data_IF_986635316733
#
_entry.id   IF_986635316733
#
_cell.length_a   1.000
_cell.length_b   1.000
_cell.length_c   1.000
_cell.angle_alpha   90.00
_cell.angle_beta   90.00
_cell.angle_gamma   90.00
#
_symmetry.space_group_name_H-M   'P 1'
#
loop_
_entity.id
_entity.type
_entity.pdbx_description
1 polymer ?
#
# COMPACT_ATOMS: atom_id res chain seq x y z
N UNK A 1 -17.70 18.18 18.69
CA UNK A 1 -18.06 16.43 17.67
C UNK A 1 -17.93 16.95 16.19
N UNK A 2 -17.34 15.92 15.82
CA UNK A 2 -16.86 15.95 14.31
C UNK A 2 -18.07 15.93 13.25
N UNK A 3 -18.76 16.47 12.53
CA UNK A 3 -19.31 15.96 11.55
C UNK A 3 -19.25 15.41 10.37
N UNK A 4 -19.70 14.62 9.80
CA UNK A 4 -19.45 14.14 8.66
C UNK A 4 -18.98 15.22 7.23
N UNK A 5 -17.68 15.31 6.85
CA UNK A 5 -18.00 16.07 5.63
C UNK A 5 -17.70 15.67 4.45
N UNK A 6 -19.29 15.01 4.06
CA UNK A 6 -19.61 14.28 2.51
C UNK A 6 -20.60 15.76 2.33
N UNK A 7 -21.03 16.60 1.59
CA UNK A 7 -21.76 17.65 1.58
C UNK A 7 -23.27 16.79 1.52
N UNK A 8 -24.24 17.05 1.84
CA UNK A 8 -25.32 16.61 2.55
C UNK A 8 -25.97 15.95 3.16
N UNK A 9 -24.44 15.29 3.96
CA UNK A 9 -24.78 14.18 4.93
C UNK A 9 -25.30 14.60 6.22
N UNK A 10 -26.54 13.97 6.37
CA UNK A 10 -27.66 13.54 7.34
C UNK A 10 -27.19 12.96 8.60
N UNK A 11 -26.02 12.75 8.54
CA UNK A 11 -25.74 11.20 9.72
C UNK A 11 -25.37 11.90 10.97
N UNK A 12 -26.04 11.65 11.87
CA UNK A 12 -26.84 12.42 13.08
C UNK A 12 -25.19 11.82 13.83
N UNK A 13 -24.89 12.58 15.26
CA UNK A 13 -23.66 12.69 16.14
C UNK A 13 -23.10 11.49 16.43
N UNK A 14 -23.85 10.44 16.48
CA UNK A 14 -23.58 9.20 17.18
C UNK A 14 -23.16 7.76 15.84
N UNK A 15 -23.09 8.55 14.45
CA UNK A 15 -22.76 7.58 13.55
C UNK A 15 -21.24 7.45 13.61
N UNK A 16 -20.81 5.80 13.70
CA UNK A 16 -19.58 5.77 13.35
C UNK A 16 -18.32 6.63 12.27
N UNK A 17 -17.31 6.73 12.43
CA UNK A 17 -17.01 8.20 11.42
C UNK A 17 -15.60 7.22 11.23
N UNK A 18 -14.79 7.66 9.95
CA UNK A 18 -13.54 7.26 9.61
C UNK A 18 -12.70 8.03 9.56
N UNK A 19 -11.45 8.10 9.96
CA UNK A 19 -10.43 9.17 9.25
C UNK A 19 -9.87 8.96 8.04
N UNK A 20 -9.69 9.90 7.30
CA UNK A 20 -9.03 10.17 5.86
C UNK A 20 -7.59 9.44 6.26
N UNK A 21 -7.28 8.42 4.65
CA UNK A 21 -6.01 7.76 5.18
C UNK A 21 -4.75 8.62 5.25
N UNK A 22 -3.87 8.13 5.93
CA UNK A 22 -1.86 8.83 6.08
C UNK A 22 -1.59 8.50 4.61
N UNK A 23 -2.02 7.75 3.69
CA UNK A 23 -1.12 7.83 2.60
C UNK A 23 -2.04 8.78 2.02
N UNK A 24 -1.03 9.23 1.02
CA UNK A 24 -1.36 10.41 0.38
C UNK A 24 -2.24 10.23 -1.21
N UNK A 25 -2.03 9.14 -1.62
CA UNK A 25 -2.70 8.86 -3.51
C UNK A 25 -4.09 8.40 -2.64
N UNK A 26 -4.21 7.28 -1.78
CA UNK A 26 -5.33 6.84 -1.20
C UNK A 26 -6.68 8.26 -0.93
N UNK A 27 -5.90 9.13 -0.19
CA UNK A 27 -6.39 10.09 0.16
C UNK A 27 -7.31 11.17 -0.89
N UNK A 28 -6.22 11.24 -1.87
CA UNK A 28 -6.49 11.85 -3.35
C UNK A 28 -7.39 10.84 -4.14
N UNK A 29 -7.62 9.92 -3.85
CA UNK A 29 -8.32 9.16 -4.42
C UNK A 29 -9.98 9.36 -3.78
N UNK A 30 -10.01 8.92 -2.09
CA UNK A 30 -11.45 9.85 -1.78
C UNK A 30 -11.34 11.11 -1.98
N UNK A 31 -10.84 12.01 -2.01
CA UNK A 31 -11.18 13.64 -2.31
C UNK A 31 -11.62 13.49 -3.91
N UNK A 32 -11.33 12.82 -4.80
CA UNK A 32 -12.00 12.87 -6.37
C UNK A 32 -13.72 12.09 -5.93
N UNK A 33 -13.37 11.07 -5.66
CA UNK A 33 -14.58 9.99 -5.31
C UNK A 33 -15.63 10.99 -4.58
N UNK A 34 -15.11 11.69 -3.42
CA UNK A 34 -16.00 13.09 -2.89
C UNK A 34 -16.58 14.04 -3.59
N UNK A 35 -16.04 14.40 -5.14
CA UNK A 35 -16.27 15.93 -5.84
C UNK A 35 -15.49 16.88 -5.01
N UNK A 36 -14.54 16.81 -4.16
CA UNK A 36 -14.29 17.91 -2.87
C UNK A 36 -12.73 18.17 -3.52
N UNK A 37 -12.15 19.43 -3.28
CA UNK A 37 -11.21 19.43 -3.43
C UNK A 37 -10.05 19.26 -2.17
N UNK A 38 -8.98 18.65 -2.09
CA UNK A 38 -8.13 18.79 -0.88
C UNK A 38 -7.74 19.64 -0.30
N UNK A 39 -7.71 19.81 0.33
CA UNK A 39 -6.99 21.05 1.57
C UNK A 39 -5.79 21.29 1.44
N UNK A 40 -5.13 22.75 1.33
CA UNK A 40 -3.30 22.73 1.23
C UNK A 40 -2.48 22.19 2.05
N UNK A 41 -3.37 22.40 3.92
CA UNK A 41 -3.22 21.93 4.91
C UNK A 41 -3.24 20.34 5.12
N UNK A 42 -2.45 19.56 5.78
CA UNK A 42 -2.58 18.00 6.05
C UNK A 42 -3.19 18.33 7.38
N UNK A 43 -3.41 19.55 8.56
CA UNK A 43 -3.56 19.64 9.80
C UNK A 43 -5.30 19.65 9.67
N UNK A 44 -5.93 19.95 7.77
CA UNK A 44 -7.41 20.26 8.17
C UNK A 44 -7.56 18.95 7.57
N UNK A 45 -7.09 18.16 6.63
CA UNK A 45 -7.21 16.66 6.47
C UNK A 45 -7.68 15.82 8.12
N UNK A 46 -6.73 15.93 9.00
CA UNK A 46 -6.71 15.56 10.44
C UNK A 46 -8.13 15.46 10.88
N UNK A 47 -8.79 17.04 10.45
CA UNK A 47 -9.99 16.88 11.08
C UNK A 47 -11.33 16.63 10.76
N UNK A 48 -11.30 16.25 9.45
CA UNK A 48 -12.06 15.66 8.09
C UNK A 48 -13.05 14.03 8.32
N UNK A 49 -13.77 13.97 8.69
CA UNK A 49 -14.75 12.70 9.02
C UNK A 49 -15.11 11.91 7.97
N UNK A 50 -15.78 10.85 7.62
CA UNK A 50 -16.71 10.12 6.77
C UNK A 50 -17.82 9.08 7.73
N UNK A 51 -18.63 9.16 7.60
CA UNK A 51 -19.32 8.25 8.44
C UNK A 51 -19.55 7.32 7.63
N UNK A 52 -20.00 5.39 8.07
CA UNK A 52 -19.77 4.48 7.49
C UNK A 52 -20.99 4.19 6.51
N UNK A 53 -22.04 5.27 6.23
CA UNK A 53 -23.05 5.48 4.91
C UNK A 53 -22.34 5.43 4.00
N UNK A 54 -21.22 5.94 3.53
CA UNK A 54 -20.64 6.20 2.22
C UNK A 54 -19.48 4.88 2.39
N UNK A 55 -19.81 3.70 2.88
CA UNK A 55 -19.07 2.81 2.65
C UNK A 55 -19.96 1.13 2.62
N UNK A 56 -20.04 0.16 2.14
CA UNK A 56 -20.65 -0.62 1.78
C UNK A 56 -20.32 -1.74 2.48
N UNK A 57 -21.10 -2.95 3.18
CA UNK A 57 -20.84 -3.58 4.24
C UNK A 57 -19.81 -4.17 3.99
N UNK A 58 -19.67 -5.07 2.70
CA UNK A 58 -18.53 -5.40 2.03
C UNK A 58 -17.04 -5.26 2.19
N UNK A 59 -17.19 -4.08 2.31
CA UNK A 59 -15.82 -3.00 2.54
C UNK A 59 -15.10 -2.97 3.45
N UNK A 60 -15.20 -3.60 4.15
CA UNK A 60 -15.44 -3.48 6.23
C UNK A 60 -14.36 -5.07 6.09
N UNK A 61 -13.33 -5.66 6.80
CA UNK A 61 -12.97 -6.17 7.23
C UNK A 61 -13.29 -6.45 9.01
N UNK A 62 -13.43 -7.67 9.36
CA UNK A 62 -13.34 -7.90 11.18
C UNK A 62 -14.86 -8.08 11.28
N UNK A 63 -14.97 -8.19 12.51
CA UNK A 63 -16.63 -8.38 13.58
C UNK A 63 -17.15 -7.13 13.25
N UNK A 64 -18.44 -7.56 13.54
CA UNK A 64 -19.77 -6.46 13.32
C UNK A 64 -19.36 -5.35 14.48
N UNK A 65 -18.69 -6.14 15.84
CA UNK A 65 -18.41 -4.84 16.62
C UNK A 65 -16.50 -4.14 16.55
N UNK A 66 -15.64 -4.62 15.40
CA UNK A 66 -14.75 -4.50 15.22
C UNK A 66 -14.67 -4.12 13.92
N UNK A 67 -15.28 -3.36 13.08
CA UNK A 67 -14.88 -3.09 11.51
C UNK A 67 -13.57 -1.99 11.46
N UNK A 68 -13.02 -2.49 10.57
CA UNK A 68 -11.84 -1.98 9.95
C UNK A 68 -12.39 -1.98 8.29
N UNK A 69 -12.20 -0.68 7.51
CA UNK A 69 -12.04 -0.63 6.57
C UNK A 69 -10.97 -1.27 5.50
N UNK A 70 -11.16 -1.56 4.47
CA UNK A 70 -9.86 -2.56 3.27
C UNK A 70 -9.46 -1.09 2.83
N UNK A 71 -8.19 -1.89 2.77
CA UNK A 71 -7.52 -0.50 2.50
C UNK A 71 -7.16 -0.36 0.90
N UNK A 72 -7.94 -0.67 0.27
CA UNK A 72 -8.42 -0.14 -1.24
C UNK A 72 -9.75 0.20 -1.37
N UNK A 73 -10.54 0.33 -0.23
CA UNK A 73 -11.65 1.16 -0.50
C UNK A 73 -12.02 2.53 -0.54
N UNK A 74 -13.09 3.01 -1.37
CA UNK A 74 -13.02 4.35 -2.01
C UNK A 74 -14.58 4.96 -1.29
N UNK A 75 -14.55 5.75 -1.10
CA UNK A 75 -16.00 6.23 -0.29
C UNK A 75 -16.94 6.46 -1.49
N UNK A 76 -18.29 5.94 -1.41
CA UNK A 76 -18.86 6.22 -2.38
C UNK A 76 -20.43 7.66 -1.96
N UNK A 77 -20.43 8.39 -3.03
CA UNK A 77 -21.69 9.23 -2.72
C UNK A 77 -22.95 8.90 -2.96
N UNK A 78 -23.83 8.32 -2.59
CA UNK A 78 -24.78 7.79 -2.90
C UNK A 78 -25.64 9.22 -2.39
N UNK A 79 -25.36 9.93 -3.17
CA UNK A 79 -26.55 11.38 -3.12
C UNK A 79 -27.27 11.06 -4.25
N UNK A 80 -28.55 11.10 -4.63
CA UNK A 80 -29.53 10.76 -5.33
C UNK A 80 -29.25 12.35 -6.29
N UNK A 81 -29.00 11.93 -7.78
CA UNK A 81 -28.17 12.98 -8.46
C UNK A 81 -29.81 14.05 -9.24
N UNK A 82 -30.18 14.94 -8.29
CA UNK A 82 -30.81 15.83 -9.52
C UNK A 82 -30.22 15.96 -10.08
N UNK A 83 -30.48 15.84 -11.30
CA UNK A 83 -30.02 16.16 -12.94
C UNK A 83 -29.78 17.12 -13.18
N UNK A 84 -28.58 17.80 -13.31
CA UNK A 84 -27.97 19.07 -14.08
C UNK A 84 -27.43 19.07 -14.98
N UNK A 85 -28.49 18.21 -16.41
CA UNK A 85 -27.98 18.72 -18.15
C UNK A 85 -27.13 19.76 -17.96
N UNK A 86 -26.12 19.88 -18.55
CA UNK A 86 -25.53 20.49 -19.25
C UNK A 86 -24.37 20.02 -20.35
N UNK A 87 -25.07 19.87 -21.86
CA UNK A 87 -23.84 19.51 -22.73
C UNK A 87 -22.65 20.49 -23.23
N UNK A 88 -21.57 19.51 -23.10
CA UNK A 88 -20.43 19.96 -23.92
C UNK A 88 -20.30 18.89 -25.07
N UNK A 89 -21.02 19.29 -26.14
CA UNK A 89 -20.27 18.47 -27.75
C UNK A 89 -19.59 19.76 -27.92
N UNK A 90 -18.06 18.91 -28.91
CA UNK A 90 -17.21 20.07 -29.43
C UNK A 90 -17.09 18.91 -30.32
N UNK A 91 -17.10 19.74 -31.53
CA UNK A 91 -17.29 18.73 -32.99
C UNK A 91 -15.99 18.95 -33.76
N UNK A 92 -15.81 17.74 -34.36
CA UNK A 92 -14.87 17.44 -35.85
C UNK A 92 -15.15 18.10 -36.68
N UNK A 93 -13.49 18.66 -37.17
CA UNK A 93 -13.84 19.19 -38.47
C UNK A 93 -11.79 19.02 -38.89
N UNK A 94 -11.81 17.24 -39.61
CA UNK A 94 -11.81 17.60 -40.99
C UNK A 94 -10.54 18.09 -41.90
N UNK A 95 -9.63 17.15 -42.32
CA UNK A 95 -8.45 17.29 -43.57
C UNK A 95 -9.22 16.51 -44.55
N UNK A 96 -8.84 16.97 -45.65
CA UNK A 96 -8.53 16.22 -47.22
C UNK A 96 -8.82 16.94 -48.47
N UNK A 97 -7.10 16.98 -48.75
CA UNK A 97 -7.05 17.17 -50.09
C UNK A 97 -7.04 16.38 -51.79
N UNK A 98 -6.96 16.25 -52.49
CA UNK A 98 -6.75 16.13 -54.13
C UNK A 98 -7.36 16.33 -55.21
N UNK A 99 -6.89 17.10 -56.25
CA UNK A 99 -6.55 16.90 -57.73
C UNK A 99 -7.93 16.93 -58.56
N UNK A 100 -7.38 17.49 -59.87
CA UNK A 100 -7.22 16.95 -61.52
C UNK A 100 -7.28 17.79 -62.08
N UNK A 101 -6.56 17.86 -62.97
CA UNK A 101 -6.63 17.48 -64.84
C UNK A 101 -5.66 17.84 -65.58
N UNK A 102 -5.75 17.05 -66.89
CA UNK A 102 -4.24 16.36 -67.69
C UNK A 102 -5.37 16.74 -69.00
N UNK A 103 -4.16 16.93 -69.72
CA UNK A 103 -4.16 16.39 -71.36
C UNK A 103 -4.43 17.54 -72.50
N UNK A 104 -4.39 17.28 -73.74
CA UNK A 104 -2.91 16.93 -74.39
C UNK A 104 -3.14 18.13 -75.92
N UNK A 105 -2.02 17.97 -77.10
CA UNK A 105 -2.02 17.59 -78.03
C UNK A 105 -1.27 18.79 -79.20
N UNK A 106 -0.20 18.13 -79.90
CA UNK A 106 0.88 18.67 -80.91
C UNK A 106 -0.10 19.08 -82.45
N UNK A 107 0.17 19.37 -83.01
CA UNK A 107 1.78 20.38 -84.09
C UNK A 107 1.61 20.39 -85.24
N UNK A 108 2.29 21.39 -86.20
CA UNK A 108 2.69 21.72 -87.78
C UNK A 108 3.57 23.19 -87.60
N UNK A 109 4.65 22.89 -88.31
CA UNK A 109 5.58 24.35 -88.77
C UNK A 109 5.47 23.83 -90.22
N UNK A 110 5.92 24.90 -91.28
CA UNK A 110 7.08 25.56 -90.99
C UNK A 110 6.95 27.26 -91.40
N UNK A 111 7.37 28.08 -91.94
CA UNK A 111 8.72 28.96 -92.73
C UNK A 111 9.41 29.94 -91.98
N UNK A 112 10.39 30.25 -92.74
CA UNK A 112 11.91 30.91 -92.62
C UNK A 112 11.39 32.31 -93.06
N UNK A 113 11.86 33.77 -92.14
CA UNK A 113 12.44 34.37 -93.02
C UNK A 113 13.63 35.43 -92.17
N UNK A 114 14.74 35.07 -92.24
CA UNK A 114 15.84 35.67 -91.69
C UNK A 114 16.38 36.84 -91.67
N UNK A 115 16.79 37.47 -90.88
CA UNK A 115 17.91 38.21 -90.97
C UNK A 115 17.63 39.40 -90.08
N UNK A 116 18.05 39.24 -88.94
CA UNK A 116 18.26 40.04 -87.38
C UNK A 116 18.54 39.27 -86.49
N UNK A 117 18.65 38.26 -86.23
CA UNK A 117 19.16 37.40 -85.15
C UNK A 117 20.61 37.23 -84.46
N UNK A 118 21.93 37.05 -85.46
CA UNK A 118 22.75 36.93 -84.76
C UNK A 118 23.37 37.90 -83.97
N UNK A 119 23.01 38.69 -83.70
CA UNK A 119 23.87 39.77 -82.78
C UNK A 119 23.02 40.07 -81.67
N UNK A 120 21.93 39.46 -81.23
CA UNK A 120 21.37 39.49 -80.14
C UNK A 120 21.37 38.50 -79.21
N UNK A 121 21.76 36.81 -79.72
CA UNK A 121 22.01 35.50 -79.44
C UNK A 121 23.16 35.93 -79.01
N UNK A 122 24.08 36.20 -79.33
CA UNK A 122 25.68 36.48 -78.84
C UNK A 122 25.91 36.75 -77.47
N UNK A 123 25.09 38.04 -77.16
CA UNK A 123 24.75 38.52 -75.56
C UNK A 123 24.14 37.98 -74.60
N UNK A 124 22.65 36.82 -74.96
CA UNK A 124 21.80 36.43 -74.48
C UNK A 124 22.64 35.08 -73.56
N UNK A 125 23.53 34.52 -74.74
CA UNK A 125 24.05 33.33 -73.83
C UNK A 125 25.60 33.73 -73.22
N UNK A 126 25.83 34.90 -73.49
CA UNK A 126 26.99 35.40 -72.18
C UNK A 126 26.05 35.93 -71.11
N UNK A 127 25.58 36.58 -71.43
CA UNK A 127 24.36 36.82 -69.30
C UNK A 127 23.90 35.62 -69.08
N UNK A 128 23.88 34.52 -69.80
CA UNK A 128 22.98 33.15 -69.20
C UNK A 128 24.50 32.42 -68.27
N UNK A 129 25.07 32.45 -69.02
CA UNK A 129 26.88 31.41 -68.31
C UNK A 129 27.02 32.48 -67.11
N UNK A 130 26.79 33.63 -67.03
CA UNK A 130 27.33 34.62 -66.13
C UNK A 130 26.48 34.32 -64.61
N UNK A 131 24.87 34.52 -64.67
CA UNK A 131 23.74 34.19 -64.50
C UNK A 131 23.99 33.26 -63.55
N UNK A 132 24.29 31.87 -64.53
CA UNK A 132 24.54 30.67 -63.62
C UNK A 132 25.76 30.37 -62.94
N UNK A 133 26.57 31.11 -63.15
CA UNK A 133 28.27 30.94 -62.29
C UNK A 133 27.80 31.76 -61.15
N UNK A 134 26.90 32.53 -60.52
CA UNK A 134 26.73 33.50 -59.51
C UNK A 134 25.93 33.13 -58.65
N UNK A 135 24.61 32.62 -58.57
CA UNK A 135 24.17 31.80 -58.34
C UNK A 135 23.75 29.86 -57.77
N UNK A 136 24.73 29.45 -58.27
CA UNK A 136 24.89 28.02 -58.05
C UNK A 136 25.65 27.75 -56.75
N UNK A 137 26.63 28.25 -56.62
CA UNK A 137 27.02 27.82 -54.68
C UNK A 137 26.73 28.61 -53.95
N UNK A 138 25.82 29.73 -54.19
CA UNK A 138 24.75 29.81 -52.38
C UNK A 138 23.21 29.45 -52.18
N UNK A 139 23.29 28.73 -53.50
CA UNK A 139 21.80 27.48 -53.11
C UNK A 139 22.09 26.36 -52.91
N UNK A 140 23.32 25.89 -53.19
CA UNK A 140 23.84 24.55 -52.32
C UNK A 140 24.40 25.04 -51.50
N UNK A 141 25.00 26.14 -50.51
CA UNK A 141 25.60 26.26 -49.35
C UNK A 141 23.83 26.16 -48.46
N UNK A 142 23.13 27.03 -49.06
CA UNK A 142 21.85 27.29 -48.23
C UNK A 142 21.44 26.13 -47.77
N UNK A 143 21.29 24.79 -48.81
CA UNK A 143 20.98 23.48 -48.92
C UNK A 143 21.18 22.63 -47.51
N UNK A 144 22.64 22.37 -47.89
CA UNK A 144 23.84 22.03 -47.05
C UNK A 144 23.22 22.25 -45.43
N UNK A 145 23.31 23.71 -45.08
CA UNK A 145 22.94 24.24 -44.13
C UNK A 145 21.84 24.23 -43.38
N UNK A 146 20.49 24.21 -43.95
CA UNK A 146 19.45 23.98 -43.89
C UNK A 146 18.74 21.85 -43.57
N UNK A 147 19.91 21.19 -44.05
CA UNK A 147 20.09 19.64 -44.10
C UNK A 147 20.77 19.39 -43.12
N UNK A 148 21.95 20.10 -42.86
CA UNK A 148 22.64 19.93 -41.14
C UNK A 148 21.98 20.50 -40.44
N UNK A 149 21.07 21.41 -40.30
CA UNK A 149 20.09 22.34 -39.09
C UNK A 149 18.98 21.15 -38.96
N UNK A 150 18.16 20.60 -39.92
CA UNK A 150 17.58 19.26 -40.10
C UNK A 150 17.72 18.19 -39.28
N UNK A 151 19.02 17.61 -39.45
CA UNK A 151 19.76 16.46 -39.32
C UNK A 151 20.21 16.79 -37.60
N UNK A 152 21.03 18.22 -37.43
CA UNK A 152 21.21 18.37 -36.22
C UNK A 152 19.85 18.44 -35.15
N UNK A 153 19.01 18.53 -35.62
CA UNK A 153 17.62 18.94 -34.61
C UNK A 153 17.10 17.29 -34.80
N UNK A 154 16.99 16.71 -35.30
CA UNK A 154 16.41 15.53 -35.37
C UNK A 154 17.58 14.29 -34.73
N UNK A 155 18.78 14.77 -34.53
CA UNK A 155 19.45 13.86 -33.44
C UNK A 155 19.00 14.35 -32.01
N UNK A 156 19.07 16.08 -32.18
CA UNK A 156 18.51 16.18 -30.84
C UNK A 156 17.23 15.54 -30.19
N UNK A 157 16.75 15.73 -31.39
CA UNK A 157 15.00 14.83 -30.71
C UNK A 157 15.24 13.52 -30.72
N UNK A 158 16.23 12.52 -31.29
CA UNK A 158 16.51 10.96 -30.49
C UNK A 158 16.85 11.15 -29.67
N UNK A 159 17.68 11.68 -29.32
CA UNK A 159 18.70 12.14 -27.96
C UNK A 159 17.41 12.37 -26.96
N UNK A 160 16.83 13.60 -27.16
CA UNK A 160 15.64 13.96 -26.10
C UNK A 160 14.34 12.94 -25.84
N UNK A 161 14.27 12.24 -27.19
CA UNK A 161 12.81 10.89 -26.47
C UNK A 161 14.22 9.42 -25.81
N UNK A 162 15.22 9.06 -25.94
CA UNK A 162 15.88 8.09 -25.88
C UNK A 162 16.12 8.19 -25.05
N UNK A 163 16.73 9.42 -24.03
CA UNK A 163 17.35 10.05 -22.58
C UNK A 163 16.54 9.38 -21.36
N UNK A 164 15.17 9.74 -21.51
CA UNK A 164 14.12 10.19 -20.42
C UNK A 164 13.55 8.74 -20.25
N UNK A 165 13.47 7.50 -21.71
CA UNK A 165 13.04 6.51 -21.06
C UNK A 165 14.25 5.38 -20.34
N UNK A 166 15.06 5.64 -21.14
CA UNK A 166 16.27 4.83 -20.42
C UNK A 166 16.73 4.99 -18.89
N UNK A 167 15.86 6.48 -18.36
CA UNK A 167 16.32 6.97 -17.15
C UNK A 167 15.30 6.00 -16.13
N UNK A 168 13.75 6.07 -16.97
CA UNK A 168 12.52 5.72 -16.07
C UNK A 168 13.14 3.87 -16.31
N UNK A 169 12.99 3.49 -17.47
CA UNK A 169 13.43 1.72 -17.54
C UNK A 169 14.82 1.51 -16.19
N UNK A 170 15.57 2.40 -15.96
CA UNK A 170 16.32 2.22 -14.78
C UNK A 170 15.62 2.26 -13.31
N UNK A 171 15.30 3.41 -13.40
CA UNK A 171 14.33 3.50 -11.96
C UNK A 171 13.25 2.57 -11.87
N UNK A 172 12.63 1.88 -12.72
CA UNK A 172 11.78 1.22 -12.23
C UNK A 172 12.74 -0.38 -12.26
N UNK A 173 13.40 -0.45 -12.56
CA UNK A 173 13.67 -2.00 -12.12
C UNK A 173 15.26 -1.67 -10.86
N UNK A 174 15.47 -0.50 -10.38
CA UNK A 174 15.77 -0.48 -9.17
C UNK A 174 14.41 -0.17 -8.43
N UNK A 175 13.63 0.40 -8.44
CA UNK A 175 12.08 0.22 -7.91
C UNK A 175 11.82 -1.45 -7.30
N UNK A 176 12.35 -1.95 -8.66
CA UNK A 176 11.56 -3.55 -8.30
C UNK A 176 12.75 -4.39 -7.38
N UNK A 177 14.12 -4.40 -7.70
CA UNK A 177 14.83 -4.69 -6.86
C UNK A 177 14.68 -4.53 -5.40
N UNK A 178 14.10 -3.34 -5.09
CA UNK A 178 14.09 -2.71 -3.60
C UNK A 178 12.80 -3.71 -3.13
N UNK A 179 11.59 -3.36 -3.89
CA UNK A 179 10.38 -4.22 -3.49
C UNK A 179 10.63 -5.60 -3.35
N UNK A 180 11.63 -6.48 -4.20
CA UNK A 180 11.97 -7.78 -3.99
C UNK A 180 12.88 -8.23 -2.51
N UNK A 181 13.88 -6.91 -2.82
CA UNK A 181 14.65 -7.17 -1.44
C UNK A 181 13.81 -6.74 -0.05
N UNK A 182 13.09 -5.90 0.02
CA UNK A 182 11.73 -5.83 1.27
C UNK A 182 10.97 -6.69 1.61
N UNK A 183 10.80 -7.60 0.28
CA UNK A 183 9.54 -9.14 0.60
C UNK A 183 10.14 -9.99 1.09
N UNK A 184 11.59 -10.13 0.47
CA UNK A 184 12.91 -11.35 1.09
C UNK A 184 12.90 -10.33 2.76
N UNK A 185 13.09 -9.17 3.28
CA UNK A 185 13.02 -9.18 4.42
C UNK A 185 12.24 -9.51 5.43
N UNK A 186 11.06 -9.09 4.78
CA UNK A 186 9.37 -9.52 5.53
C UNK A 186 9.65 -10.89 5.38
N UNK A 187 10.22 -11.63 4.59
CA UNK A 187 10.02 -13.30 4.99
C UNK A 187 10.79 -13.82 5.77
N UNK A 188 12.13 -13.32 5.76
CA UNK A 188 13.07 -13.62 6.98
C UNK A 188 12.60 -12.89 8.08
N UNK A 189 11.92 -12.41 8.31
CA UNK A 189 11.48 -11.75 9.68
C UNK A 189 10.08 -12.70 10.19
N UNK A 190 9.36 -13.18 9.12
CA UNK A 190 8.21 -13.91 9.46
C UNK A 190 8.70 -15.72 9.97
N UNK A 191 9.42 -15.99 9.46
CA UNK A 191 10.38 -17.37 9.76
C UNK A 191 10.82 -17.32 10.99
N UNK A 192 11.73 -15.91 11.33
CA UNK A 192 12.39 -15.92 12.40
C UNK A 192 10.91 -15.71 13.60
N UNK A 193 9.97 -15.16 13.13
CA UNK A 193 8.91 -14.99 14.72
C UNK A 193 8.17 -16.18 14.54
N UNK A 194 7.72 -16.75 13.70
CA UNK A 194 7.40 -18.35 13.68
C UNK A 194 8.17 -19.25 14.29
N UNK A 195 9.51 -19.63 14.04
CA UNK A 195 10.40 -20.71 14.87
C UNK A 195 10.41 -19.52 16.64
N UNK A 196 10.46 -18.71 16.97
CA UNK A 196 10.38 -18.14 18.17
C UNK A 196 9.28 -18.28 18.96
N UNK A 197 8.06 -18.53 18.23
CA UNK A 197 6.38 -18.81 18.79
C UNK A 197 6.87 -20.41 19.16
N UNK A 198 6.99 -21.58 18.02
CA UNK A 198 7.41 -22.47 18.08
C UNK A 198 7.94 -23.04 19.35
N UNK A 199 9.31 -21.90 19.93
CA UNK A 199 10.26 -22.56 21.02
C UNK A 199 9.82 -22.36 22.29
N UNK A 200 8.49 -20.81 22.16
CA UNK A 200 8.13 -20.40 23.15
C UNK A 200 6.54 -21.87 23.83
N UNK A 201 6.16 -21.90 22.45
CA UNK A 201 5.06 -23.27 22.68
C UNK A 201 5.72 -24.41 23.40
N UNK A 202 6.94 -24.95 23.29
CA UNK A 202 7.90 -26.23 23.25
C UNK A 202 7.91 -25.81 25.19
N UNK A 203 8.87 -24.89 25.04
CA UNK A 203 9.24 -24.75 26.57
C UNK A 203 7.83 -24.74 27.50
N UNK A 204 6.80 -24.10 27.24
CA UNK A 204 5.51 -23.94 27.90
C UNK A 204 4.96 -25.43 28.22
N UNK A 205 4.83 -26.33 27.05
CA UNK A 205 4.47 -27.89 27.61
C UNK A 205 5.27 -28.46 28.22
N UNK A 206 6.64 -28.15 27.79
CA UNK A 206 7.64 -28.74 28.77
C UNK A 206 7.59 -28.68 30.21
N UNK A 207 6.96 -26.94 30.70
CA UNK A 207 6.61 -26.44 32.22
C UNK A 207 5.31 -27.19 32.75
N UNK A 208 4.21 -27.77 31.74
CA UNK A 208 2.88 -28.28 31.81
C UNK A 208 3.50 -30.00 32.11
N UNK A 209 4.45 -30.24 31.27
CA UNK A 209 4.85 -31.72 31.93
C UNK A 209 5.19 -32.04 33.14
N UNK A 210 6.24 -31.05 33.43
CA UNK A 210 6.65 -30.86 34.86
C UNK A 210 5.96 -30.77 36.08
N UNK A 211 4.74 -29.94 36.08
CA UNK A 211 3.57 -29.35 36.64
C UNK A 211 2.97 -30.67 37.24
N UNK A 212 2.48 -31.59 35.94
CA UNK A 212 1.80 -32.63 36.19
C UNK A 212 2.41 -33.81 36.96
N UNK A 213 4.12 -34.24 36.38
CA UNK A 213 4.68 -34.98 37.20
C UNK A 213 4.75 -34.75 38.70
N UNK A 214 4.93 -33.15 38.90
CA UNK A 214 5.02 -32.52 40.68
C UNK A 214 3.67 -33.22 41.24
N UNK A 215 2.41 -32.90 40.84
CA UNK A 215 1.03 -33.08 41.19
C UNK A 215 1.19 -34.18 41.11
N UNK A 216 1.07 -35.38 40.15
CA UNK A 216 1.10 -37.27 40.43
C UNK A 216 2.12 -37.25 41.57
N UNK A 217 3.38 -36.77 41.60
CA UNK A 217 4.20 -37.08 42.90
C UNK A 217 3.39 -36.92 44.03
N UNK A 218 3.08 -35.47 44.78
CA UNK A 218 2.55 -35.17 45.62
C UNK A 218 0.89 -36.04 45.91
N UNK A 219 0.34 -36.63 44.78
CA UNK A 219 -1.30 -37.57 44.71
C UNK A 219 -0.96 -38.77 45.68
N UNK A 220 0.60 -39.66 44.85
CA UNK A 220 0.98 -40.55 45.53
C UNK A 220 1.70 -40.75 47.00
N UNK A 221 2.02 -39.23 47.09
CA UNK A 221 2.18 -38.85 48.83
C UNK A 221 1.20 -38.90 49.53
N UNK A 222 -0.08 -38.64 49.17
CA UNK A 222 -1.25 -38.40 50.02
C UNK A 222 -1.75 -39.82 50.29
N UNK A 223 -1.78 -40.42 48.98
CA UNK A 223 -1.83 -42.09 49.17
C UNK A 223 -1.26 -42.68 50.01
N UNK A 224 0.00 -42.59 50.08
CA UNK A 224 0.64 -43.01 50.62
C UNK A 224 0.41 -43.27 52.55
N UNK A 225 0.36 -41.89 52.65
CA UNK A 225 -0.52 -41.08 54.01
C UNK A 225 -1.50 -41.79 54.55
N UNK A 226 -2.69 -41.79 54.23
CA UNK A 226 -3.81 -42.32 53.65
C UNK A 226 -4.07 -43.85 54.03
N UNK A 227 -3.06 -44.49 53.79
CA UNK A 227 -2.82 -45.77 53.66
C UNK A 227 -2.26 -46.22 55.07
N UNK A 228 -1.09 -45.30 55.66
CA UNK A 228 -0.43 -45.28 56.94
C UNK A 228 -1.66 -45.40 57.98
N UNK A 229 -2.39 -43.90 57.88
CA UNK A 229 -3.59 -44.25 58.65
C UNK A 229 -3.92 -44.93 59.07
N UNK A 230 -5.02 -45.61 58.29
CA UNK A 230 -5.50 -46.74 57.64
C UNK A 230 -5.31 -47.74 58.64
N UNK A 231 -3.70 -48.30 58.15
CA UNK A 231 -3.20 -49.28 58.83
C UNK A 231 -3.24 -48.95 60.56
N UNK A 232 -2.34 -47.83 60.66
CA UNK A 232 -2.90 -47.05 62.15
C UNK A 232 -4.11 -47.32 63.27
N UNK A 233 -4.76 -47.00 62.46
CA UNK A 233 -6.78 -46.68 62.79
C UNK A 233 -6.75 -48.81 62.85
N UNK A 234 -6.14 -49.53 62.20
CA UNK A 234 -6.95 -50.59 62.04
C UNK A 234 -5.88 -51.86 63.32
N UNK A 235 -5.04 -51.41 63.68
CA UNK A 235 -4.28 -51.34 64.98
C UNK A 235 -5.10 -51.27 66.15
N UNK A 236 -5.25 -49.77 66.34
CA UNK A 236 -5.83 -49.44 67.24
C UNK A 236 -7.17 -49.79 67.80
N UNK A 237 -8.10 -50.73 67.15
CA UNK A 237 -9.02 -50.91 67.08
C UNK A 237 -8.96 -52.83 67.36
N UNK A 238 -7.58 -52.97 67.69
CA UNK A 238 -7.49 -54.78 68.22
C UNK A 238 -7.35 -54.62 69.75
N UNK A 239 -7.53 -53.61 70.37
CA UNK A 239 -6.99 -53.33 71.68
C UNK A 239 -8.31 -53.26 72.85
N UNK A 240 -9.23 -53.80 72.60
CA UNK A 240 -10.01 -53.95 73.87
C UNK A 240 -10.53 -54.91 74.20
N UNK A 241 -10.10 -55.17 75.55
CA UNK A 241 -10.04 -56.27 76.39
C UNK A 241 -9.47 -56.44 77.60
N UNK A 242 -8.40 -55.61 78.22
CA UNK A 242 -7.28 -55.58 78.95
C UNK A 242 -7.22 -54.32 80.24
N UNK A 243 -7.93 -53.15 79.98
CA UNK A 243 -7.97 -52.44 80.78
C UNK A 243 -9.01 -52.10 81.71
N UNK A 244 -10.00 -53.37 81.93
CA UNK A 244 -11.32 -53.12 83.01
C UNK A 244 -11.03 -53.37 84.78
N UNK A 245 -9.77 -52.88 84.72
CA UNK A 245 -9.55 -52.94 86.41
C UNK A 245 -8.06 -52.16 86.59
N UNK A 246 -8.27 -50.88 86.24
CA UNK A 246 -6.87 -50.31 86.82
C UNK A 246 -7.45 -48.66 87.02
N UNK A 247 -8.93 -48.24 87.19
CA UNK A 247 -9.42 -46.68 87.29
C UNK A 247 -9.80 -46.21 88.67
N UNK A 248 -8.00 -46.22 89.13
CA UNK A 248 -8.39 -46.28 90.77
C UNK A 248 -6.84 -45.85 91.01
N UNK A 249 -5.94 -44.83 90.35
CA UNK A 249 -4.81 -44.09 91.34
C UNK A 249 -3.67 -43.63 89.79
N UNK A 250 -4.27 -42.31 89.98
CA UNK A 250 -3.09 -41.75 89.31
C UNK A 250 -4.08 -40.26 89.12
N UNK A 251 -4.54 -39.20 90.30
CA UNK A 251 -5.16 -37.65 90.00
C UNK A 251 -3.90 -37.13 90.95
N UNK A 252 -3.41 -37.12 90.51
CA UNK A 252 -2.02 -35.87 91.04
C UNK A 252 -0.92 -36.40 90.74
N UNK A 253 -0.13 -34.56 90.24
CA UNK A 253 0.92 -34.03 89.84
C UNK A 253 0.59 -34.05 88.25
N UNK A 254 0.31 -32.59 87.78
CA UNK A 254 1.21 -31.71 87.00
C UNK A 254 1.04 -30.70 87.10
N UNK A 255 1.36 -29.60 87.71
CA UNK A 255 1.27 -28.39 87.64
C UNK A 255 1.79 -27.67 86.90
N UNK A 256 0.89 -26.81 85.86
CA UNK A 256 1.43 -26.25 84.88
C UNK A 256 2.16 -25.01 85.25
N UNK A 257 3.27 -24.39 84.97
CA UNK A 257 3.88 -23.26 84.44
C UNK A 257 3.33 -22.35 83.69
N UNK A 258 2.64 -21.54 84.28
CA UNK A 258 1.81 -20.10 83.17
C UNK A 258 3.21 -19.28 82.58
N UNK A 259 3.56 -19.58 81.41
CA UNK A 259 4.93 -18.62 80.95
C UNK A 259 4.14 -17.93 79.89
N UNK A 260 4.22 -16.51 80.36
CA UNK A 260 3.62 -15.48 79.11
C UNK A 260 4.57 -14.96 77.92
N UNK A 261 4.30 -15.26 76.63
CA UNK A 261 5.06 -14.56 75.80
C UNK A 261 4.31 -13.41 75.20
N UNK A 262 4.71 -12.52 75.36
CA UNK A 262 4.49 -10.77 74.97
C UNK A 262 5.16 -11.33 74.05
N UNK A 263 5.13 -10.62 72.18
CA UNK A 263 5.80 -10.26 71.26
C UNK A 263 5.37 -9.20 70.55
N UNK A 264 6.11 -8.39 70.91
CA UNK A 264 5.75 -7.26 70.42
C UNK A 264 6.03 -7.14 68.84
N UNK A 265 5.10 -6.60 67.75
CA UNK A 265 4.59 -6.43 66.19
C UNK A 265 6.12 -5.19 66.10
N UNK A 266 6.92 -5.04 65.07
CA UNK A 266 7.40 -3.71 64.59
C UNK A 266 7.20 -4.17 63.09
N UNK A 267 6.55 -2.97 62.80
CA UNK A 267 6.69 -2.52 61.14
C UNK A 267 7.71 -2.52 60.41
#
# INVERSE_FOLDING_TARGET
>A
MRSCCVPGCSSGQHAPRHAFPKNAERRKKWFESLHMEPPQEDKEIKKLRICHRHFREEDYSGSATYRVLLHFVVPFINVPQQEVVNNFNCSNHVEQHEQQEQEMLHEHNPIILQDKEEEVFSQHKQQEQEMLHEHNPMILQDKEEEVLAQHKQQEQEMLHEHNPMILQDKEEEVLVQHEQQEQETLHEHSMILQDKYDEVLAQHEQRLTQHDNIVTQQQQRIENMENILKMQYKASCVRPYLEGHFMGLFFKIFDFPKTSFSGTLSM
#
